data_IF_459543716032
#
_entry.id   IF_459543716032
#
_cell.length_a   1.000
_cell.length_b   1.000
_cell.length_c   1.000
_cell.angle_alpha   90.00
_cell.angle_beta   90.00
_cell.angle_gamma   90.00
#
_symmetry.space_group_name_H-M   'P 1'
#
loop_
_entity.id
_entity.type
_entity.pdbx_description
1 polymer ?
#
# COMPACT_ATOMS: atom_id res chain seq x y z
N UNK A 1 2.07 1.66 4.93
CA UNK A 1 1.80 0.47 4.50
C UNK A 1 2.98 -0.29 5.31
N UNK A 2 2.24 -1.37 5.59
CA UNK A 2 3.19 -2.06 6.36
C UNK A 2 3.06 -3.74 5.87
N UNK A 3 4.30 -4.32 5.53
CA UNK A 3 4.16 -5.35 5.05
C UNK A 3 5.26 -6.67 5.78
N UNK A 4 4.68 -7.43 6.76
CA UNK A 4 5.36 -8.22 7.51
C UNK A 4 5.83 -9.70 6.24
N UNK A 5 7.29 -10.25 6.27
CA UNK A 5 7.51 -11.25 5.62
C UNK A 5 8.49 -12.41 6.73
N UNK A 6 7.80 -13.10 6.81
CA UNK A 6 8.48 -14.43 7.45
C UNK A 6 8.62 -16.06 6.74
N UNK A 7 9.27 -16.56 6.93
CA UNK A 7 9.27 -18.16 6.22
C UNK A 7 8.70 -18.77 6.70
N UNK A 8 8.24 -20.20 6.46
CA UNK A 8 7.47 -21.24 6.91
C UNK A 8 7.98 -21.48 8.61
N UNK A 9 9.03 -21.43 9.07
CA UNK A 9 9.94 -21.80 9.97
C UNK A 9 8.92 -20.22 10.59
N UNK A 10 8.66 -19.27 10.50
CA UNK A 10 8.39 -17.84 11.53
C UNK A 10 9.40 -17.04 11.34
N UNK A 11 10.47 -17.55 10.59
CA UNK A 11 11.58 -16.67 11.28
C UNK A 11 11.90 -15.23 9.53
N UNK A 12 12.00 -14.30 10.23
CA UNK A 12 11.86 -12.96 9.34
C UNK A 12 12.77 -12.94 8.22
N UNK A 13 12.21 -12.95 7.41
CA UNK A 13 12.87 -12.59 6.29
C UNK A 13 13.35 -11.44 5.80
N UNK A 14 14.97 -10.90 5.67
CA UNK A 14 15.40 -9.85 5.97
C UNK A 14 16.03 -8.94 4.61
N UNK A 15 16.52 -7.99 3.86
CA UNK A 15 16.91 -7.44 3.09
C UNK A 15 16.41 -7.69 1.82
N UNK A 16 15.04 -7.70 1.72
CA UNK A 16 14.55 -8.02 0.49
C UNK A 16 13.61 -6.22 0.24
N UNK A 17 14.33 -5.61 0.70
CA UNK A 17 13.48 -4.35 -0.07
C UNK A 17 13.24 -3.64 -1.39
N UNK A 18 14.85 -4.16 -1.85
CA UNK A 18 14.76 -4.00 -3.15
C UNK A 18 14.15 -5.48 -4.33
N UNK A 19 13.89 -5.60 -3.43
CA UNK A 19 13.00 -7.46 -4.36
C UNK A 19 11.67 -7.31 -4.00
N UNK A 20 11.36 -6.30 -2.97
CA UNK A 20 9.85 -6.24 -3.17
C UNK A 20 9.37 -5.49 -4.39
N UNK A 21 8.69 -5.40 -5.24
CA UNK A 21 7.72 -5.24 -6.26
C UNK A 21 6.64 -4.57 -5.76
N UNK A 22 6.34 -3.21 -5.51
CA UNK A 22 5.12 -2.84 -5.54
C UNK A 22 4.24 -1.93 -6.27
N UNK A 23 3.03 -2.12 -6.46
CA UNK A 23 2.22 -1.14 -7.47
C UNK A 23 0.73 -0.73 -7.07
N UNK A 24 0.34 0.06 -7.70
CA UNK A 24 -0.71 1.24 -7.24
C UNK A 24 -2.01 1.46 -8.01
N UNK A 25 -2.71 0.59 -8.27
CA UNK A 25 -4.31 1.22 -9.06
C UNK A 25 -4.87 1.99 -8.50
N UNK A 26 -5.66 2.53 -9.00
CA UNK A 26 -6.51 4.05 -8.58
C UNK A 26 -8.12 3.62 -9.56
N UNK A 27 -8.95 3.74 -8.63
CA UNK A 27 -10.50 3.27 -9.59
C UNK A 27 -11.16 4.84 -8.31
N UNK A 28 -11.78 5.92 -9.19
CA UNK A 28 -12.37 7.25 -8.45
C UNK A 28 -13.87 6.26 -8.68
N UNK A 29 -13.98 7.06 -7.46
CA UNK A 29 -15.78 6.99 -7.31
C UNK A 29 -17.08 7.80 -8.29
N UNK A 30 -17.73 7.26 -9.30
CA UNK A 30 -18.38 7.75 -9.95
C UNK A 30 -18.47 9.45 -9.73
N UNK A 31 -18.83 10.14 -8.29
CA UNK A 31 -19.08 11.35 -8.40
C UNK A 31 -17.50 12.58 -8.36
N UNK A 32 -16.73 11.86 -8.01
CA UNK A 32 -15.70 12.56 -8.01
C UNK A 32 -14.39 12.32 -9.72
N UNK A 33 -14.90 11.19 -10.34
CA UNK A 33 -14.72 11.37 -11.51
C UNK A 33 -15.40 12.41 -12.56
N UNK A 34 -16.89 13.19 -11.85
CA UNK A 34 -17.45 14.05 -12.48
C UNK A 34 -16.55 15.59 -12.26
N UNK A 35 -15.97 15.54 -11.33
CA UNK A 35 -15.22 16.87 -10.96
C UNK A 35 -13.85 16.96 -11.85
N UNK A 36 -13.95 18.13 -12.43
CA UNK A 36 -12.44 17.85 -13.25
C UNK A 36 -11.65 18.73 -12.61
N UNK A 37 -11.61 19.06 -11.11
CA UNK A 37 -10.28 19.57 -10.59
C UNK A 37 -8.79 18.72 -11.09
N UNK A 38 -7.47 19.56 -10.96
CA UNK A 38 -6.17 19.05 -11.12
C UNK A 38 -6.39 17.94 -10.32
N UNK A 39 -6.37 16.48 -11.03
CA UNK A 39 -6.43 15.10 -10.06
C UNK A 39 -5.01 14.67 -9.83
N UNK A 40 -4.75 14.49 -8.81
CA UNK A 40 -3.44 14.03 -8.15
C UNK A 40 -3.86 12.46 -8.03
N UNK A 41 -3.03 11.68 -8.60
CA UNK A 41 -3.12 10.22 -8.52
C UNK A 41 -2.68 10.07 -6.86
N UNK A 42 -3.20 8.40 -6.75
CA UNK A 42 -2.39 8.08 -5.63
C UNK A 42 -0.96 7.47 -5.71
N UNK A 43 -0.25 7.45 -4.65
CA UNK A 43 1.61 7.33 -5.19
C UNK A 43 2.03 6.52 -3.91
N UNK A 44 2.64 5.60 -4.00
CA UNK A 44 3.83 4.79 -3.47
C UNK A 44 5.36 5.35 -3.11
N UNK A 45 5.62 5.29 -2.07
CA UNK A 45 7.06 5.84 -1.45
C UNK A 45 7.91 4.74 -2.02
N UNK A 46 9.38 4.82 -1.43
CA UNK A 46 10.06 3.62 -1.73
C UNK A 46 9.91 2.33 -0.52
N UNK A 47 10.07 1.06 -0.76
CA UNK A 47 10.24 0.50 0.31
C UNK A 47 11.42 0.73 1.14
N UNK A 48 11.03 0.50 2.61
CA UNK A 48 11.98 0.41 3.58
C UNK A 48 12.32 -0.74 4.42
N UNK A 49 13.18 -1.78 4.75
CA UNK A 49 13.09 -2.08 5.56
C UNK A 49 13.59 -1.50 7.29
N UNK A 50 12.45 -1.41 7.80
CA UNK A 50 12.06 -0.78 9.37
C UNK A 50 12.48 -1.83 10.22
N UNK A 51 12.39 -3.10 10.44
CA UNK A 51 13.11 -4.10 11.43
C UNK A 51 12.76 -5.38 10.61
N UNK A 52 13.70 -6.59 11.17
CA UNK A 52 13.58 -7.48 10.34
C UNK A 52 12.45 -8.17 10.35
N UNK A 53 12.05 -8.23 8.51
CA UNK A 53 11.39 -8.45 8.37
C UNK A 53 10.26 -7.79 8.05
N UNK A 54 9.85 -6.28 7.92
CA UNK A 54 9.28 -5.68 8.29
C UNK A 54 9.64 -4.63 7.42
N UNK A 55 8.58 -4.51 6.29
CA UNK A 55 8.96 -3.42 5.20
C UNK A 55 8.18 -2.46 5.30
N UNK A 56 8.27 -1.24 5.16
CA UNK A 56 7.29 -0.48 4.81
C UNK A 56 7.38 0.48 3.56
N UNK A 57 6.17 0.75 3.28
CA UNK A 57 6.64 1.88 2.24
C UNK A 57 5.16 3.15 2.15
N UNK A 58 5.19 4.34 2.15
CA UNK A 58 3.99 5.68 2.18
C UNK A 58 3.23 5.25 1.20
N UNK A 59 2.16 4.82 1.07
CA UNK A 59 0.92 5.68 0.38
C UNK A 59 0.33 6.83 0.71
N UNK A 60 0.62 7.93 -0.63
CA UNK A 60 -0.04 9.10 -0.34
C UNK A 60 -1.13 9.22 -1.09
N UNK A 61 -2.17 9.82 -0.71
CA UNK A 61 -3.27 9.79 -1.17
C UNK A 61 -3.47 10.96 -1.96
N UNK A 62 -4.34 10.54 -3.16
CA UNK A 62 -4.78 11.36 -4.19
C UNK A 62 -5.61 12.54 -3.81
N UNK A 63 -6.19 13.19 -5.03
CA UNK A 63 -7.27 14.63 -4.50
C UNK A 63 -8.39 13.54 -4.25
N UNK A 64 -8.83 12.31 -5.19
CA UNK A 64 -10.50 12.27 -5.59
C UNK A 64 -10.59 10.80 -4.40
N UNK A 65 -12.21 10.72 -4.24
CA UNK A 65 -12.62 10.10 -3.75
C UNK A 65 -12.95 8.51 -4.64
N UNK A 66 -12.40 7.26 -3.96
CA UNK A 66 -12.48 6.05 -4.98
C UNK A 66 -11.91 5.25 -3.68
N UNK A 67 -11.34 3.98 -4.43
CA UNK A 67 -10.62 2.45 -3.85
C UNK A 67 -9.04 2.34 -4.87
N UNK A 68 -8.10 2.63 -3.63
CA UNK A 68 -6.84 2.35 -3.77
C UNK A 68 -6.56 0.98 -4.46
N UNK A 69 -6.01 -0.01 -5.00
CA UNK A 69 -5.53 -1.27 -4.96
C UNK A 69 -4.41 -1.25 -4.97
N UNK A 70 -3.30 -1.74 -3.83
CA UNK A 70 -1.76 -1.77 -3.67
C UNK A 70 -1.42 -3.21 -3.87
N UNK A 71 -0.68 -3.10 -5.14
CA UNK A 71 -0.37 -5.05 -5.01
C UNK A 71 1.15 -4.80 -4.58
N UNK A 72 1.41 -5.56 -3.52
CA UNK A 72 3.14 -6.03 -3.31
C UNK A 72 3.40 -7.28 -3.85
N UNK A 73 4.36 -7.81 -4.86
CA UNK A 73 5.04 -8.90 -5.00
C UNK A 73 6.74 -9.21 -4.71
N UNK A 74 6.47 -9.99 -3.79
CA UNK A 74 7.62 -10.74 -3.09
C UNK A 74 8.41 -12.14 -3.89
N UNK A 75 9.57 -12.68 -4.72
CA UNK A 75 10.06 -13.62 -4.67
C UNK A 75 8.77 -14.47 -5.20
N UNK A 76 8.04 -13.69 -6.41
CA UNK A 76 7.11 -14.46 -6.97
C UNK A 76 5.52 -14.53 -6.14
N UNK A 77 5.35 -14.24 -5.46
CA UNK A 77 4.40 -14.25 -4.46
C UNK A 77 3.61 -12.72 -4.40
N UNK A 78 2.18 -12.59 -5.04
CA UNK A 78 1.24 -11.51 -5.14
C UNK A 78 0.57 -11.47 -3.92
N UNK A 79 0.70 -10.05 -3.11
CA UNK A 79 -0.62 -9.56 -2.55
C UNK A 79 -0.87 -8.35 -2.83
N UNK A 80 -2.47 -8.34 -2.14
CA UNK A 80 -3.10 -7.27 -2.43
C UNK A 80 -3.75 -6.65 -1.87
N UNK A 81 -3.90 -5.24 -1.49
CA UNK A 81 -4.43 -4.12 -0.28
C UNK A 81 -5.74 -3.63 -1.16
N UNK A 82 -6.71 -3.47 -0.33
CA UNK A 82 -7.84 -2.17 -1.49
C UNK A 82 -8.10 -1.56 -0.38
N UNK A 83 -8.00 -0.52 -0.32
CA UNK A 83 -8.33 0.75 0.27
C UNK A 83 -9.08 1.70 -0.23
N UNK A 84 -10.39 1.77 0.81
CA UNK A 84 -10.95 3.17 0.53
C UNK A 84 -10.59 4.72 0.72
N UNK A 85 -10.37 5.02 -0.08
CA UNK A 85 -9.43 6.68 -0.24
C UNK A 85 -10.86 7.44 -0.16
N UNK A 86 -11.04 8.55 0.71
CA UNK A 86 -11.95 9.36 0.70
C UNK A 86 -10.87 11.09 0.32
N UNK A 87 -11.94 11.55 -0.41
CA UNK A 87 -11.73 12.63 -1.38
C UNK A 87 -10.99 13.64 -0.49
N UNK A 88 -9.80 14.74 -0.55
CA UNK A 88 -9.01 15.12 0.74
C UNK A 88 -9.48 16.96 -0.35
N UNK A 89 -10.34 16.98 0.53
CA UNK A 89 -11.00 18.28 0.34
C UNK A 89 -10.02 18.88 1.65
N UNK A 90 -8.92 19.34 1.41
CA UNK A 90 -7.86 20.32 2.21
C UNK A 90 -7.67 20.08 3.79
N UNK A 91 -7.27 19.65 4.53
CA UNK A 91 -6.80 19.63 5.43
C UNK A 91 -7.33 19.07 6.68
N UNK A 92 -7.39 17.29 6.07
CA UNK A 92 -7.79 16.05 7.40
C UNK A 92 -6.60 14.93 6.53
N UNK A 93 -5.43 14.84 7.08
CA UNK A 93 -4.42 13.62 6.66
C UNK A 93 -4.85 12.66 7.61
N UNK A 94 -5.75 11.82 7.32
CA UNK A 94 -6.30 10.34 7.96
C UNK A 94 -5.32 9.16 7.70
N UNK A 95 -3.93 8.94 8.30
CA UNK A 95 -3.15 8.48 8.51
C UNK A 95 -3.94 6.72 8.90
N UNK A 96 -3.83 5.87 8.34
CA UNK A 96 -5.01 4.78 7.50
C UNK A 96 -3.58 3.61 8.06
N UNK A 97 -3.54 3.63 9.33
CA UNK A 97 -2.42 2.50 9.91
C UNK A 97 -2.96 1.12 9.39
N UNK A 98 -2.63 0.50 8.31
CA UNK A 98 -3.00 -0.72 8.06
C UNK A 98 -1.86 -1.54 8.42
N UNK A 99 -1.63 -2.36 9.56
CA UNK A 99 -1.18 -3.60 9.81
C UNK A 99 -1.33 -4.75 9.25
N UNK A 100 -0.65 -5.15 8.52
CA UNK A 100 -0.84 -6.63 7.75
C UNK A 100 -0.02 -7.77 8.71
N UNK A 101 -0.62 -9.26 9.46
CA UNK A 101 0.54 -10.05 9.69
C UNK A 101 0.26 -11.00 8.94
N UNK A 102 0.96 -11.89 8.42
CA UNK A 102 1.46 -12.95 7.59
C UNK A 102 1.32 -14.22 8.61
N UNK A 103 0.80 -15.13 9.06
CA UNK A 103 1.53 -16.61 9.87
C UNK A 103 1.51 -17.22 8.78
N UNK A 104 2.75 -17.77 8.26
CA UNK A 104 2.41 -18.85 6.68
C UNK A 104 2.11 -19.79 7.19
N UNK A 105 0.90 -20.05 6.35
CA UNK A 105 0.63 -21.40 6.58
C UNK A 105 0.44 -21.97 5.17
N UNK A 106 1.47 -23.03 4.55
CA UNK A 106 1.32 -23.88 3.15
C UNK A 106 2.88 -24.27 2.76
#
# INVERSE_FOLDING_TARGET
MVLSLKDSNGKALTGLADDIEMSVEFTADSNSARQRETVTAPSLGAVEEISAGVYRSVLTAGSQAGTVRVTAKVQGKTFTLNIKQAAVIDSDVSTADSSFTLDGDS
#
